data_IF_957122301768
#
_entry.id   IF_957122301768
#
_cell.length_a   1.000
_cell.length_b   1.000
_cell.length_c   1.000
_cell.angle_alpha   90.00
_cell.angle_beta   90.00
_cell.angle_gamma   90.00
#
_symmetry.space_group_name_H-M   'P 1'
#
loop_
_entity.id
_entity.type
_entity.pdbx_description
1 polymer ?
#
# COMPACT_ATOMS: atom_id res chain seq x y z
N UNK A 1 -6.89 40.45 57.68
CA UNK A 1 -6.48 39.56 57.26
C UNK A 1 -7.80 39.01 56.53
N UNK A 2 -7.52 38.59 55.31
CA UNK A 2 -8.42 37.95 54.33
C UNK A 2 -8.18 36.85 53.18
N UNK A 3 -8.82 35.85 54.51
CA UNK A 3 -8.31 34.55 54.13
C UNK A 3 -9.15 33.86 52.23
N UNK A 4 -8.34 34.12 51.25
CA UNK A 4 -8.94 33.47 50.56
C UNK A 4 -8.49 31.96 50.33
N UNK A 5 -10.11 31.69 50.35
CA UNK A 5 -9.83 29.99 50.48
C UNK A 5 -9.74 29.37 48.59
N UNK A 6 -8.59 28.87 49.02
CA UNK A 6 -8.05 28.75 48.05
C UNK A 6 -8.48 26.72 47.64
N UNK A 7 -9.80 26.84 47.62
CA UNK A 7 -10.38 25.88 47.31
C UNK A 7 -10.92 26.18 45.81
N UNK A 8 -10.99 25.06 44.90
CA UNK A 8 -10.76 24.72 43.45
C UNK A 8 -9.82 24.78 41.94
N UNK A 9 -8.40 24.97 42.52
CA UNK A 9 -7.46 24.36 41.53
C UNK A 9 -7.28 22.78 41.63
N UNK A 10 -8.42 22.03 41.27
CA UNK A 10 -8.67 21.19 41.00
C UNK A 10 -7.70 21.03 39.63
N UNK A 11 -6.33 20.51 39.99
CA UNK A 11 -5.04 20.03 39.21
C UNK A 11 -5.60 19.05 38.07
N UNK A 12 -5.61 19.83 36.66
CA UNK A 12 -6.07 18.72 35.57
C UNK A 12 -5.01 18.23 35.27
N UNK A 13 -5.29 17.10 35.61
CA UNK A 13 -4.52 16.06 35.17
C UNK A 13 -5.21 15.61 33.00
N UNK A 14 -3.64 16.13 32.32
CA UNK A 14 -3.59 15.96 31.28
C UNK A 14 -3.81 14.36 30.59
N UNK A 15 -4.37 14.01 30.06
CA UNK A 15 -4.15 12.73 29.75
C UNK A 15 -3.65 12.37 27.75
N UNK A 16 -2.33 11.53 27.62
CA UNK A 16 -2.04 11.69 26.38
C UNK A 16 -3.35 10.90 25.49
N UNK A 17 -3.39 11.76 24.87
CA UNK A 17 -4.65 11.18 23.46
C UNK A 17 -4.50 9.92 22.94
N UNK A 18 -3.26 9.35 22.10
CA UNK A 18 -3.43 8.50 21.64
C UNK A 18 -3.47 7.29 22.99
N UNK A 19 -3.19 7.12 23.78
CA UNK A 19 -2.71 6.38 24.96
C UNK A 19 -4.24 6.07 25.81
N UNK A 20 -4.58 7.30 25.51
CA UNK A 20 -6.63 7.26 26.47
C UNK A 20 -8.18 6.70 25.04
N UNK A 21 -7.30 6.66 23.72
CA UNK A 21 -7.73 5.67 22.51
C UNK A 21 -7.38 4.40 22.31
N UNK A 22 -6.08 4.02 23.00
CA UNK A 22 -6.02 2.89 22.69
C UNK A 22 -6.31 1.85 23.50
N UNK A 23 -6.59 2.21 25.47
CA UNK A 23 -6.89 1.90 26.27
C UNK A 23 -8.08 1.47 26.39
N UNK A 24 -9.46 2.41 25.69
CA UNK A 24 -11.00 2.40 26.05
C UNK A 24 -11.69 1.86 24.61
N UNK A 25 -10.93 1.86 23.88
CA UNK A 25 -11.85 1.39 22.59
C UNK A 25 -11.07 -0.04 21.35
N UNK A 26 -11.88 -0.82 21.22
CA UNK A 26 -11.35 -1.96 20.56
C UNK A 26 -10.99 -1.30 18.72
N UNK A 27 -9.99 -1.85 18.10
CA UNK A 27 -9.40 -1.83 16.74
C UNK A 27 -10.72 -1.88 15.98
N UNK A 28 -11.60 -2.74 16.49
CA UNK A 28 -13.33 -2.90 14.84
C UNK A 28 -14.17 -1.99 15.55
N UNK A 29 -14.33 -0.85 16.26
CA UNK A 29 -15.24 0.15 17.09
C UNK A 29 -15.90 0.89 15.62
N UNK A 30 -16.91 0.97 15.57
CA UNK A 30 -17.32 1.76 14.34
C UNK A 30 -17.65 3.56 15.29
N UNK A 31 -17.58 3.92 16.41
CA UNK A 31 -17.81 4.77 16.96
C UNK A 31 -16.77 5.34 18.03
N UNK A 32 -16.33 6.43 18.10
CA UNK A 32 -14.96 6.81 18.98
C UNK A 32 -15.45 8.32 19.25
N UNK A 33 -15.90 7.93 21.18
CA UNK A 33 -16.88 9.35 21.75
C UNK A 33 -15.78 9.80 22.90
N UNK A 34 -14.81 10.43 22.64
CA UNK A 34 -14.07 11.11 24.25
C UNK A 34 -14.47 12.30 24.30
N UNK A 35 -15.61 12.99 24.20
CA UNK A 35 -15.58 14.40 24.77
C UNK A 35 -15.02 14.56 26.39
N UNK A 36 -14.66 16.02 26.52
CA UNK A 36 -14.40 16.29 27.70
C UNK A 36 -13.06 15.35 28.40
N UNK A 37 -12.45 15.03 27.83
CA UNK A 37 -11.87 14.09 28.97
C UNK A 37 -10.32 14.61 28.74
N UNK A 38 -9.92 15.63 28.50
CA UNK A 38 -8.78 16.28 29.01
C UNK A 38 -7.29 16.00 27.66
N UNK A 39 -7.79 15.48 26.80
CA UNK A 39 -7.25 14.53 25.85
C UNK A 39 -6.33 15.81 25.42
N UNK A 40 -4.90 15.43 25.31
CA UNK A 40 -3.63 16.58 24.49
C UNK A 40 -2.63 15.44 23.80
N UNK A 41 -2.12 16.27 23.12
CA UNK A 41 -1.24 16.12 22.31
C UNK A 41 -1.49 15.88 20.56
N UNK A 42 -1.00 14.76 19.92
CA UNK A 42 -1.29 14.43 18.55
C UNK A 42 -2.26 13.07 18.71
N UNK A 43 -3.10 12.81 17.98
CA UNK A 43 -4.64 11.35 17.99
C UNK A 43 -4.40 10.55 16.53
N UNK A 44 -3.99 9.49 16.35
CA UNK A 44 -3.96 8.65 15.70
C UNK A 44 -4.81 8.03 15.31
N UNK A 45 -6.26 8.05 14.57
CA UNK A 45 -7.30 6.68 14.20
C UNK A 45 -6.97 6.24 13.14
N UNK A 46 -6.32 5.97 12.14
CA UNK A 46 -5.77 4.78 11.32
C UNK A 46 -5.70 3.88 11.60
N UNK A 47 -5.70 3.15 12.97
CA UNK A 47 -5.78 2.06 13.16
C UNK A 47 -7.32 1.41 13.11
N UNK A 48 -8.19 2.33 12.64
CA UNK A 48 -9.68 1.99 13.81
C UNK A 48 -10.71 1.73 12.36
N UNK A 49 -10.73 0.83 10.90
CA UNK A 49 -10.92 0.81 10.12
C UNK A 49 -12.10 0.76 9.37
N UNK A 50 -13.29 0.28 10.65
CA UNK A 50 -15.36 0.96 10.67
C UNK A 50 -15.49 1.82 11.04
N UNK A 51 -14.25 2.76 11.74
CA UNK A 51 -14.89 3.96 12.24
C UNK A 51 -16.13 4.57 11.21
N UNK A 52 -16.92 4.89 11.76
CA UNK A 52 -17.95 6.00 11.08
C UNK A 52 -18.30 7.04 12.15
N UNK A 53 -18.42 7.21 13.48
CA UNK A 53 -18.43 8.53 13.95
C UNK A 53 -17.01 8.72 14.86
N UNK A 54 -16.69 9.94 15.29
CA UNK A 54 -15.89 10.58 15.54
C UNK A 54 -16.20 11.97 16.77
N UNK A 55 -15.71 11.79 17.66
CA UNK A 55 -16.45 12.92 18.66
C UNK A 55 -15.32 13.08 19.53
N UNK A 56 -14.29 14.07 19.53
CA UNK A 56 -13.21 14.33 20.42
C UNK A 56 -13.33 15.63 21.00
N UNK A 57 -14.35 16.17 20.72
CA UNK A 57 -14.94 17.86 21.36
C UNK A 57 -14.65 18.01 22.58
N UNK A 58 -14.18 19.36 23.27
CA UNK A 58 -14.02 20.07 24.78
C UNK A 58 -12.67 19.21 25.14
N UNK A 59 -11.66 18.88 24.31
CA UNK A 59 -10.65 18.86 24.56
C UNK A 59 -9.67 19.94 23.75
N UNK A 60 -9.29 21.03 24.64
CA UNK A 60 -8.54 22.34 24.17
C UNK A 60 -6.87 21.81 23.73
N UNK A 61 -6.42 20.62 24.52
CA UNK A 61 -5.09 20.57 23.90
C UNK A 61 -4.68 19.79 23.55
N UNK A 62 -5.61 19.01 22.44
CA UNK A 62 -5.67 17.75 21.63
C UNK A 62 -5.24 19.10 20.15
N UNK A 63 -3.94 18.81 19.52
CA UNK A 63 -3.11 19.46 18.54
C UNK A 63 -3.51 19.14 17.16
N UNK A 64 -3.76 17.99 16.78
CA UNK A 64 -3.78 17.19 15.53
C UNK A 64 -4.42 16.09 15.51
N UNK A 65 -4.85 15.70 14.33
CA UNK A 65 -6.33 14.33 14.06
C UNK A 65 -5.65 13.82 12.71
N UNK A 66 -5.53 12.40 12.82
CA UNK A 66 -4.86 11.58 11.56
C UNK A 66 -5.91 10.73 11.46
N UNK A 67 -6.14 10.53 10.10
CA UNK A 67 -7.49 9.25 10.05
C UNK A 67 -7.01 8.46 8.52
N UNK A 68 -5.85 8.32 8.14
CA UNK A 68 -5.49 7.55 6.96
C UNK A 68 -6.48 6.41 6.25
N UNK A 69 -7.13 5.86 7.46
CA UNK A 69 -7.80 4.42 7.40
C UNK A 69 -9.33 4.79 7.01
N UNK A 70 -9.62 5.75 7.14
CA UNK A 70 -11.34 6.04 7.53
C UNK A 70 -11.92 6.52 6.89
N UNK A 71 -12.51 5.92 5.90
CA UNK A 71 -12.98 6.26 4.75
C UNK A 71 -14.44 5.94 4.97
N UNK A 72 -15.24 5.67 5.80
CA UNK A 72 -16.36 5.10 6.50
C UNK A 72 -16.81 6.81 7.16
N UNK A 73 -16.51 7.47 7.74
CA UNK A 73 -16.64 8.30 8.94
C UNK A 73 -17.35 9.28 8.04
N UNK A 74 -18.84 9.41 8.70
CA UNK A 74 -19.96 10.00 8.09
C UNK A 74 -19.97 11.23 9.04
N UNK A 75 -19.83 11.07 10.07
CA UNK A 75 -19.75 12.20 11.33
C UNK A 75 -19.07 12.48 12.01
N UNK A 76 -18.10 13.81 12.16
CA UNK A 76 -17.12 14.10 12.77
C UNK A 76 -17.44 15.43 13.84
N UNK A 77 -16.94 15.48 14.59
CA UNK A 77 -16.89 16.28 16.37
C UNK A 77 -15.25 16.83 16.43
N UNK A 78 -14.77 18.07 16.36
CA UNK A 78 -13.42 17.85 16.77
C UNK A 78 -14.05 19.44 17.50
N UNK A 79 -15.43 19.93 18.06
CA UNK A 79 -15.29 21.12 18.93
C UNK A 79 -14.73 21.50 19.76
N UNK A 80 -14.16 23.15 20.08
CA UNK A 80 -13.60 23.37 21.52
C UNK A 80 -12.41 22.62 21.33
N UNK A 81 -11.48 21.84 20.14
CA UNK A 81 -10.19 21.11 20.34
C UNK A 81 -8.95 22.60 19.66
N UNK A 82 -7.77 21.89 20.38
CA UNK A 82 -6.78 22.77 19.90
C UNK A 82 -6.23 22.42 18.45
N UNK A 83 -7.14 22.01 17.10
CA UNK A 83 -6.90 21.63 16.18
C UNK A 83 -6.96 22.78 15.14
N UNK A 84 -5.87 22.98 14.60
CA UNK A 84 -5.84 24.01 13.41
C UNK A 84 -5.37 23.82 12.11
N UNK A 85 -4.84 22.08 11.41
CA UNK A 85 -5.08 21.67 10.48
C UNK A 85 -6.07 20.86 10.26
N UNK A 86 -6.39 21.18 9.28
CA UNK A 86 -7.56 20.27 8.14
C UNK A 86 -7.46 19.67 6.95
N UNK A 87 -6.18 19.21 6.50
CA UNK A 87 -5.99 18.86 5.51
C UNK A 87 -6.25 17.06 5.43
N UNK A 88 -6.92 16.86 6.47
CA UNK A 88 -7.28 15.27 6.96
C UNK A 88 -8.55 15.26 6.65
N UNK A 89 -9.51 16.41 6.33
CA UNK A 89 -10.37 16.08 5.66
C UNK A 89 -10.92 15.94 4.28
N UNK A 90 -9.64 16.40 2.89
CA UNK A 90 -9.63 15.67 2.24
C UNK A 90 -9.81 14.00 1.61
N UNK A 91 -9.79 13.56 2.89
CA UNK A 91 -9.30 12.60 2.74
C UNK A 91 -10.95 11.30 3.25
N UNK A 92 -11.97 12.23 4.03
CA UNK A 92 -12.74 11.90 4.17
C UNK A 92 -13.94 12.03 2.91
N UNK A 93 -14.06 11.09 2.35
CA UNK A 93 -15.09 11.36 1.02
C UNK A 93 -16.68 11.29 1.30
N UNK A 94 -16.58 10.31 2.66
CA UNK A 94 -18.52 10.33 3.00
C UNK A 94 -18.87 11.15 4.16
N UNK A 95 -17.69 12.00 4.90
CA UNK A 95 -18.42 13.26 5.87
C UNK A 95 -19.03 13.83 5.38
N UNK A 96 -20.65 13.98 6.00
CA UNK A 96 -22.14 14.54 5.80
C UNK A 96 -22.61 15.79 6.83
N UNK A 97 -21.57 15.46 7.80
CA UNK A 97 -22.00 16.46 9.23
C UNK A 97 -20.30 16.48 9.38
N UNK A 98 -20.06 17.65 9.97
CA UNK A 98 -18.82 17.78 11.05
C UNK A 98 -19.50 18.89 11.69
N UNK A 99 -18.68 19.03 13.08
CA UNK A 99 -18.50 20.04 14.06
C UNK A 99 -17.50 20.74 14.08
N UNK A 100 -17.00 21.47 13.68
CA UNK A 100 -15.53 22.03 13.92
C UNK A 100 -14.89 22.83 15.16
N UNK A 101 -13.79 22.79 15.51
CA UNK A 101 -13.60 24.11 16.59
C UNK A 101 -14.24 25.51 16.67
N UNK A 102 -15.37 25.45 17.61
CA UNK A 102 -15.55 27.01 18.16
C UNK A 102 -14.12 27.97 18.60
N UNK A 103 -13.82 28.42 17.41
CA UNK A 103 -12.64 29.58 17.68
C UNK A 103 -13.42 31.23 18.51
N UNK A 104 -14.05 31.46 19.19
CA UNK A 104 -14.69 32.52 19.96
C UNK A 104 -15.98 32.13 20.51
N UNK A 105 -15.44 32.68 21.93
CA UNK A 105 -16.39 33.13 22.77
C UNK A 105 -14.96 34.08 23.38
N UNK A 106 -15.73 35.39 22.99
CA UNK A 106 -15.90 36.57 24.59
C UNK A 106 -14.60 37.46 24.36
N UNK A 107 -13.56 37.27 23.63
CA UNK A 107 -12.33 38.85 23.49
C UNK A 107 -12.22 38.76 21.64
N UNK A 108 -12.92 39.62 21.12
CA UNK A 108 -12.54 40.57 20.15
C UNK A 108 -12.25 39.94 18.63
N UNK A 109 -13.49 40.07 17.27
CA UNK A 109 -13.07 40.15 16.37
C UNK A 109 -12.64 39.38 15.37
N UNK A 110 -12.72 37.93 15.53
CA UNK A 110 -12.27 36.73 15.05
C UNK A 110 -13.64 35.86 14.28
N UNK A 111 -14.35 36.26 13.20
CA UNK A 111 -15.99 35.87 12.93
C UNK A 111 -15.96 33.97 13.05
N UNK A 112 -16.64 33.23 13.10
CA UNK A 112 -16.88 31.99 12.52
C UNK A 112 -16.50 31.37 11.02
N UNK A 113 -16.59 32.65 10.30
CA UNK A 113 -16.83 32.77 8.68
C UNK A 113 -15.31 32.96 8.62
N UNK A 114 -13.87 33.39 9.00
CA UNK A 114 -12.91 33.45 8.71
C UNK A 114 -12.55 31.96 8.87
N UNK A 115 -12.59 30.75 9.95
CA UNK A 115 -12.31 29.81 10.36
C UNK A 115 -13.22 28.40 9.09
N UNK A 116 -14.16 29.12 8.82
CA UNK A 116 -14.89 27.97 7.75
C UNK A 116 -13.92 28.65 5.96
N UNK A 117 -13.77 29.54 6.33
CA UNK A 117 -13.09 30.10 5.03
C UNK A 117 -11.76 29.53 5.17
N UNK A 118 -10.90 29.21 6.35
CA UNK A 118 -9.25 28.83 6.05
C UNK A 118 -9.79 27.33 5.85
N UNK A 119 -10.33 26.47 6.20
CA UNK A 119 -11.03 25.31 6.06
C UNK A 119 -11.20 25.00 4.74
N UNK A 120 -12.22 25.61 4.04
CA UNK A 120 -12.25 25.43 2.58
C UNK A 120 -11.01 25.98 2.11
N UNK A 121 -10.49 26.66 2.22
CA UNK A 121 -8.62 27.48 1.50
C UNK A 121 -7.66 26.21 1.81
N UNK A 122 -7.81 25.42 2.72
CA UNK A 122 -6.90 24.35 3.05
C UNK A 122 -7.54 22.86 2.12
N UNK A 123 -9.09 23.20 2.02
CA UNK A 123 -9.26 21.51 0.82
C UNK A 123 -9.19 22.22 -0.49
N UNK A 124 -8.86 23.08 -0.75
CA UNK A 124 -8.89 23.75 -2.11
C UNK A 124 -7.78 23.64 -2.43
N UNK A 125 -6.77 23.96 -1.57
CA UNK A 125 -5.32 24.22 -1.85
C UNK A 125 -4.65 22.85 -2.18
N UNK A 126 -5.31 21.94 -1.26
CA UNK A 126 -5.23 20.40 -1.23
C UNK A 126 -4.98 19.40 -2.57
N UNK A 127 -7.00 19.80 -2.54
CA UNK A 127 -7.27 19.62 -3.75
C UNK A 127 -6.58 19.93 -5.91
N UNK A 128 -5.88 21.11 -5.49
CA UNK A 128 -5.07 21.70 -6.71
C UNK A 128 -4.21 21.10 -6.94
N UNK A 129 -2.95 21.07 -5.41
CA UNK A 129 -1.80 20.36 -5.70
C UNK A 129 -2.12 19.04 -6.12
N UNK A 130 -3.21 18.24 -5.63
CA UNK A 130 -3.31 16.73 -6.18
C UNK A 130 -3.36 16.74 -7.71
N UNK A 131 -4.55 17.82 -8.26
CA UNK A 131 -4.85 17.87 -9.56
C UNK A 131 -3.71 18.60 -10.57
N UNK A 132 -2.56 19.45 -9.92
CA UNK A 132 -1.26 20.04 -10.66
C UNK A 132 -0.39 18.82 -10.84
N UNK A 133 -0.20 17.87 -9.79
CA UNK A 133 0.38 16.75 -9.47
C UNK A 133 0.31 15.94 -11.10
N UNK A 134 -1.10 15.66 -11.14
CA UNK A 134 -1.97 14.44 -12.22
C UNK A 134 -1.70 15.43 -13.85
N UNK A 135 -2.02 16.70 -13.57
CA UNK A 135 -1.41 17.31 -14.52
C UNK A 135 0.03 17.43 -15.36
N UNK A 136 0.98 16.82 -14.34
CA UNK A 136 2.62 16.97 -14.76
C UNK A 136 2.67 15.61 -15.27
N UNK A 137 1.72 14.78 -14.56
CA UNK A 137 2.38 13.27 -14.67
C UNK A 137 1.58 13.04 -16.24
N UNK A 138 -0.01 13.34 -16.48
CA UNK A 138 -0.31 13.30 -17.66
C UNK A 138 0.92 13.97 -18.94
N UNK A 139 0.93 15.09 -18.58
CA UNK A 139 2.18 15.89 -19.45
C UNK A 139 3.54 15.11 -20.35
N UNK A 140 3.78 14.31 -18.97
CA UNK A 140 5.14 13.92 -19.24
C UNK A 140 4.76 12.33 -19.74
N UNK A 141 3.20 11.85 -19.62
CA UNK A 141 2.92 10.88 -20.78
C UNK A 141 2.37 10.98 -22.18
N UNK A 142 1.80 12.33 -22.57
CA UNK A 142 2.03 12.52 -23.45
C UNK A 142 3.20 12.83 -24.25
N UNK A 143 4.34 13.74 -23.49
CA UNK A 143 5.54 13.80 -24.47
C UNK A 143 6.15 12.64 -24.50
N UNK A 144 6.31 11.82 -23.56
CA UNK A 144 6.93 10.15 -24.09
C UNK A 144 5.87 9.65 -25.35
N UNK A 145 4.30 10.00 -25.64
CA UNK A 145 3.82 9.04 -26.54
C UNK A 145 4.11 10.24 -28.13
N UNK A 146 4.42 11.10 -27.52
CA UNK A 146 5.11 11.70 -28.96
C UNK A 146 6.11 11.69 -29.53
N UNK A 147 7.12 11.38 -28.47
CA UNK A 147 8.63 10.71 -28.93
C UNK A 147 8.52 9.55 -29.65
N UNK A 148 7.38 8.56 -29.01
CA UNK A 148 7.20 6.92 -29.87
C UNK A 148 6.07 7.17 -30.49
N UNK A 149 5.10 8.40 -30.76
CA UNK A 149 4.67 7.98 -31.88
C UNK A 149 4.36 9.92 -32.67
N UNK A 150 5.39 9.93 -33.61
CA UNK A 150 5.43 11.17 -34.14
C UNK A 150 4.39 11.97 -34.93
N UNK A 151 3.69 12.64 -34.78
CA UNK A 151 2.42 13.76 -35.62
C UNK A 151 0.93 12.60 -34.92
N UNK A 152 1.21 11.51 -33.76
CA UNK A 152 -0.23 11.22 -33.40
C UNK A 152 -0.76 12.31 -32.19
N UNK A 153 -1.99 12.07 -32.58
CA UNK A 153 -2.59 12.66 -30.93
C UNK A 153 -2.42 11.64 -29.52
N UNK A 154 -2.26 12.12 -28.89
CA UNK A 154 -2.18 11.20 -27.62
C UNK A 154 -3.10 10.11 -27.66
N UNK A 155 -2.91 8.79 -27.59
CA UNK A 155 -3.75 7.72 -27.15
C UNK A 155 -3.74 6.56 -26.19
N UNK A 156 -3.80 6.85 -24.65
CA UNK A 156 -3.77 6.07 -23.77
C UNK A 156 -3.34 4.49 -24.18
N UNK A 157 -4.49 4.43 -24.54
CA UNK A 157 -4.70 2.99 -25.14
C UNK A 157 -3.05 2.06 -26.28
N UNK A 158 -2.79 3.09 -27.42
CA UNK A 158 -2.01 2.99 -27.74
C UNK A 158 -0.42 3.13 -27.72
N UNK A 159 -0.37 3.94 -26.51
CA UNK A 159 0.80 4.13 -25.60
C UNK A 159 0.83 2.58 -25.08
N UNK A 160 0.03 2.51 -24.27
CA UNK A 160 -0.05 1.10 -22.90
C UNK A 160 0.33 -0.53 -24.52
N UNK A 161 -0.03 -0.75 -25.66
CA UNK A 161 0.15 -1.19 -26.11
C UNK A 161 1.86 -1.42 -26.63
N UNK A 162 1.96 -0.35 -27.04
CA UNK A 162 3.40 -0.15 -27.47
C UNK A 162 4.39 -0.44 -26.00
N UNK A 163 3.84 0.22 -25.13
CA UNK A 163 4.65 -0.27 -23.48
C UNK A 163 5.09 -1.65 -23.43
N UNK A 164 3.98 -2.56 -24.12
CA UNK A 164 3.92 -3.80 -23.65
C UNK A 164 4.46 -4.35 -24.97
N UNK A 165 4.50 -4.12 -26.15
CA UNK A 165 5.40 -4.42 -27.19
C UNK A 165 7.07 -4.05 -26.71
N UNK A 166 7.52 -3.16 -26.44
CA UNK A 166 8.09 -3.16 -26.34
C UNK A 166 8.72 -3.86 -24.97
N UNK A 167 8.70 -4.02 -23.78
CA UNK A 167 8.51 -4.94 -22.77
C UNK A 167 8.86 -6.26 -23.50
N UNK A 168 7.58 -6.66 -24.08
CA UNK A 168 7.97 -7.79 -25.01
C UNK A 168 9.40 -8.17 -25.85
N UNK A 169 9.56 -7.01 -26.73
CA UNK A 169 10.77 -7.63 -27.15
C UNK A 169 12.00 -7.12 -26.51
N UNK A 170 12.43 -6.46 -25.29
CA UNK A 170 13.35 -6.72 -24.46
C UNK A 170 13.42 -8.11 -23.80
N UNK A 171 12.29 -8.63 -23.01
CA UNK A 171 12.38 -9.37 -22.40
C UNK A 171 12.53 -11.03 -22.89
N UNK A 172 11.82 -11.31 -24.52
CA UNK A 172 11.99 -12.23 -24.59
C UNK A 172 13.31 -12.91 -25.09
N UNK A 173 14.22 -11.96 -25.68
CA UNK A 173 15.68 -12.70 -26.04
C UNK A 173 16.14 -13.25 -24.81
N UNK A 174 16.01 -12.06 -23.81
CA UNK A 174 16.28 -12.81 -21.98
C UNK A 174 16.03 -13.85 -22.16
N UNK A 175 14.85 -14.30 -21.89
CA UNK A 175 14.15 -15.45 -21.88
C UNK A 175 14.47 -16.24 -22.74
N UNK A 176 14.90 -16.48 -23.73
CA UNK A 176 15.64 -17.40 -24.94
C UNK A 176 16.57 -17.37 -24.52
N UNK A 177 17.63 -16.41 -23.39
CA UNK A 177 19.35 -16.94 -23.42
C UNK A 177 19.22 -17.59 -21.91
N UNK A 178 18.07 -17.55 -20.70
CA UNK A 178 17.99 -18.33 -19.73
C UNK A 178 17.62 -19.72 -19.92
N UNK A 179 17.04 -19.70 -21.02
CA UNK A 179 16.46 -21.05 -21.45
C UNK A 179 17.39 -21.67 -22.01
N UNK A 180 18.45 -21.58 -22.96
CA UNK A 180 19.25 -21.96 -23.12
C UNK A 180 20.63 -22.47 -21.72
N UNK A 181 21.21 -21.33 -21.43
CA UNK A 181 21.34 -21.40 -19.77
C UNK A 181 21.54 -22.61 -18.93
N UNK A 182 20.17 -22.49 -18.79
CA UNK A 182 19.06 -23.82 -17.85
C UNK A 182 19.13 -25.54 -18.12
N UNK A 183 19.14 -25.22 -20.31
CA UNK A 183 19.34 -26.44 -20.29
C UNK A 183 20.57 -27.49 -21.00
N UNK A 184 21.78 -26.21 -20.55
CA UNK A 184 23.27 -26.31 -20.69
C UNK A 184 23.65 -27.04 -19.08
N UNK A 185 22.74 -26.60 -18.13
CA UNK A 185 22.94 -26.80 -16.39
C UNK A 185 22.04 -28.48 -16.54
N UNK A 186 20.82 -28.17 -17.53
CA UNK A 186 20.10 -29.32 -17.08
C UNK A 186 20.81 -30.66 -17.61
N UNK A 187 21.39 -30.72 -18.78
CA UNK A 187 22.34 -31.76 -19.85
C UNK A 187 23.67 -31.71 -18.73
N UNK A 188 24.20 -30.88 -17.94
CA UNK A 188 25.54 -31.47 -17.10
C UNK A 188 25.07 -31.83 -16.33
N UNK A 189 24.07 -31.79 -14.98
CA UNK A 189 23.45 -32.53 -14.06
C UNK A 189 23.32 -34.30 -14.78
N UNK A 190 22.29 -34.25 -15.71
CA UNK A 190 22.31 -35.56 -16.64
C UNK A 190 23.88 -36.39 -16.77
N UNK A 191 24.49 -35.79 -17.35
CA UNK A 191 25.62 -36.03 -17.50
C UNK A 191 26.12 -36.81 -16.16
N UNK A 192 25.69 -35.89 -15.19
CA UNK A 192 27.35 -36.01 -13.82
C UNK A 192 25.69 -37.65 -13.15
N UNK A 193 24.92 -37.41 -13.42
CA UNK A 193 24.29 -38.53 -11.94
C UNK A 193 24.06 -39.61 -13.21
N UNK A 194 24.43 -39.95 -13.97
CA UNK A 194 24.44 -41.14 -14.60
C UNK A 194 22.94 -41.40 -14.92
N UNK A 195 22.41 -41.96 -16.57
CA UNK A 195 21.75 -42.09 -17.33
C UNK A 195 20.53 -42.78 -16.26
N UNK A 196 20.78 -43.40 -15.25
CA UNK A 196 19.87 -44.39 -14.06
C UNK A 196 19.02 -43.22 -13.54
N UNK A 197 19.69 -41.21 -13.14
CA UNK A 197 18.82 -40.93 -12.48
C UNK A 197 18.48 -39.46 -13.28
N UNK A 198 18.73 -39.27 -14.91
CA UNK A 198 18.02 -38.70 -15.88
C UNK A 198 16.71 -38.30 -15.80
N UNK A 199 15.96 -39.53 -15.59
CA UNK A 199 14.39 -39.26 -15.37
C UNK A 199 13.92 -38.44 -14.31
N UNK A 200 14.92 -38.78 -13.35
CA UNK A 200 14.89 -37.98 -11.18
C UNK A 200 14.97 -36.61 -11.75
N UNK A 201 15.74 -36.13 -12.53
CA UNK A 201 16.37 -34.73 -12.87
C UNK A 201 15.23 -33.94 -13.33
N UNK A 202 14.28 -34.86 -14.51
CA UNK A 202 12.82 -34.18 -15.19
C UNK A 202 12.11 -33.99 -13.94
N UNK A 203 11.85 -35.31 -13.36
CA UNK A 203 10.61 -35.08 -12.35
C UNK A 203 10.52 -33.95 -11.18
N UNK A 204 11.86 -34.13 -10.73
CA UNK A 204 12.58 -32.73 -9.76
C UNK A 204 12.36 -31.10 -10.27
N UNK A 205 12.58 -31.03 -11.73
CA UNK A 205 12.22 -29.78 -12.22
C UNK A 205 10.69 -29.33 -12.72
N UNK A 206 10.32 -30.67 -13.35
CA UNK A 206 8.95 -30.68 -13.24
C UNK A 206 7.96 -30.50 -12.58
N UNK A 207 8.58 -30.75 -11.03
CA UNK A 207 7.81 -30.14 -9.89
C UNK A 207 7.59 -28.78 -9.48
N UNK A 208 9.22 -28.79 -9.27
CA UNK A 208 9.56 -27.36 -9.29
C UNK A 208 8.54 -26.49 -9.85
N UNK A 209 8.73 -27.03 -11.64
CA UNK A 209 7.82 -26.21 -12.28
C UNK A 209 5.98 -25.81 -12.07
N UNK A 210 6.03 -26.67 -11.37
CA UNK A 210 3.85 -27.06 -11.16
C UNK A 210 4.14 -25.93 -10.01
N UNK A 211 5.12 -26.01 -9.06
CA UNK A 211 4.79 -25.41 -7.34
C UNK A 211 4.73 -24.01 -8.22
N UNK A 212 5.53 -23.49 -9.09
CA UNK A 212 5.80 -21.74 -9.54
C UNK A 212 4.76 -21.56 -10.38
N UNK A 213 4.18 -22.36 -10.97
CA UNK A 213 3.42 -22.11 -11.85
C UNK A 213 1.92 -21.88 -11.43
N UNK A 214 1.69 -22.85 -10.67
CA UNK A 214 0.21 -23.52 -10.17
C UNK A 214 -0.26 -23.17 -8.42
N UNK A 215 0.91 -22.40 -8.13
CA UNK A 215 1.23 -21.73 -6.79
C UNK A 215 0.86 -23.37 -5.73
N UNK A 216 0.79 -24.45 -6.08
CA UNK A 216 0.88 -25.54 -5.95
C UNK A 216 1.57 -26.35 -4.95
N UNK A 217 1.37 -24.88 -3.31
CA UNK A 217 2.30 -25.41 -2.37
C UNK A 217 1.76 -26.69 -1.57
N UNK A 218 1.38 -27.32 -2.06
CA UNK A 218 -0.04 -28.90 -1.25
C UNK A 218 1.38 -29.63 -0.81
N UNK A 219 1.22 -30.31 0.68
CA UNK A 219 2.10 -30.23 1.08
C UNK A 219 2.79 -31.88 0.86
N UNK A 220 2.03 -32.81 -0.60
CA UNK A 220 2.45 -33.33 -1.19
C UNK A 220 3.49 -33.28 -2.27
N UNK A 221 3.20 -31.98 -3.26
CA UNK A 221 4.04 -31.83 -4.20
C UNK A 221 5.04 -31.19 -3.62
N UNK A 222 5.56 -30.90 -2.51
CA UNK A 222 6.35 -30.05 -1.79
C UNK A 222 6.97 -31.50 -1.14
N UNK A 223 6.61 -32.68 -0.67
CA UNK A 223 7.40 -33.98 0.04
C UNK A 223 7.70 -35.08 -1.67
N UNK A 224 7.22 -34.98 -2.69
CA UNK A 224 8.35 -34.75 -3.97
C UNK A 224 8.94 -34.34 -3.93
N UNK A 225 9.61 -33.28 -3.93
CA UNK A 225 10.05 -32.08 -4.46
C UNK A 225 10.99 -32.90 -4.29
N UNK A 226 11.07 -33.02 -2.61
CA UNK A 226 11.92 -32.96 -1.32
C UNK A 226 12.47 -34.72 -1.89
N UNK A 227 11.83 -35.51 -1.47
CA UNK A 227 12.52 -37.05 -1.91
C UNK A 227 13.16 -37.04 -3.28
N UNK A 228 12.73 -36.37 -4.42
CA UNK A 228 13.42 -35.85 -5.61
C UNK A 228 14.66 -35.70 -4.93
N UNK A 229 14.90 -34.47 -4.53
CA UNK A 229 16.06 -33.82 -4.19
C UNK A 229 17.24 -34.58 -3.13
N UNK A 230 16.81 -35.62 -2.55
CA UNK A 230 17.36 -36.27 -1.51
C UNK A 230 17.58 -37.23 -2.42
N UNK A 231 17.03 -37.99 -3.28
CA UNK A 231 17.92 -39.40 -3.93
C UNK A 231 18.79 -38.57 -4.98
N UNK A 232 18.48 -37.40 -5.94
CA UNK A 232 19.71 -36.34 -6.46
C UNK A 232 21.05 -36.18 -5.63
N UNK A 233 21.23 -35.87 -4.46
CA UNK A 233 21.54 -35.71 -3.27
C UNK A 233 22.95 -36.53 -3.57
N UNK A 234 22.67 -37.52 -3.67
CA UNK A 234 23.41 -38.99 -3.83
C UNK A 234 24.56 -38.97 -4.99
N UNK A 235 24.11 -38.20 -5.33
CA UNK A 235 25.11 -37.80 -6.86
C UNK A 235 25.63 -36.10 -7.38
N UNK A 236 24.49 -35.47 -7.17
CA UNK A 236 25.44 -34.25 -7.49
C UNK A 236 25.08 -33.25 -5.89
N UNK A 237 25.73 -32.25 -5.83
CA UNK A 237 25.94 -31.58 -5.14
C UNK A 237 24.99 -30.57 -4.84
N UNK A 238 24.55 -30.21 -3.25
CA UNK A 238 23.62 -29.68 -2.69
C UNK A 238 22.85 -28.24 -3.76
N UNK A 239 24.35 -27.51 -3.76
CA UNK A 239 24.95 -26.66 -4.28
C UNK A 239 24.05 -26.48 -5.81
N UNK A 240 24.30 -27.39 -6.63
CA UNK A 240 23.95 -27.78 -8.01
C UNK A 240 22.44 -27.82 -8.27
N UNK A 241 21.95 -28.63 -7.28
CA UNK A 241 20.60 -28.65 -7.10
C UNK A 241 19.93 -27.04 -6.75
N UNK A 242 20.21 -26.60 -6.02
CA UNK A 242 19.59 -25.08 -5.79
C UNK A 242 19.77 -24.56 -6.50
N UNK A 243 20.88 -24.55 -7.71
CA UNK A 243 21.30 -23.62 -8.66
C UNK A 243 19.95 -23.76 -9.84
N UNK A 244 20.01 -24.89 -10.17
CA UNK A 244 18.76 -25.95 -10.71
C UNK A 244 17.26 -25.12 -10.64
N UNK A 245 17.13 -25.44 -9.28
CA UNK A 245 15.79 -24.81 -8.82
C UNK A 245 15.28 -23.23 -9.01
N UNK A 246 16.74 -22.60 -8.52
CA UNK A 246 16.86 -21.39 -8.80
C UNK A 246 16.57 -20.61 -9.93
N UNK A 247 17.04 -21.30 -10.88
CA UNK A 247 17.19 -20.56 -12.54
C UNK A 247 15.81 -21.69 -13.25
N UNK A 248 15.14 -22.52 -13.01
CA UNK A 248 14.20 -22.68 -13.32
C UNK A 248 12.96 -21.62 -13.10
N UNK A 249 12.68 -21.74 -11.82
CA UNK A 249 12.18 -20.66 -10.99
C UNK A 249 11.69 -18.86 -11.54
N UNK A 250 12.94 -18.57 -11.94
CA UNK A 250 13.46 -17.62 -12.52
C UNK A 250 12.74 -17.80 -14.16
N UNK A 251 13.09 -18.47 -14.59
CA UNK A 251 13.08 -18.80 -15.95
C UNK A 251 11.26 -18.78 -15.91
N UNK A 252 10.40 -19.54 -14.69
CA UNK A 252 9.20 -19.71 -14.98
C UNK A 252 8.48 -18.55 -14.87
N UNK A 253 9.24 -17.50 -13.77
CA UNK A 253 8.60 -16.13 -13.72
C UNK A 253 8.60 -15.39 -14.88
N UNK A 254 9.95 -15.45 -15.65
CA UNK A 254 9.65 -14.75 -16.83
C UNK A 254 9.23 -15.00 -18.11
N UNK A 255 8.86 -15.99 -18.18
CA UNK A 255 8.34 -17.24 -19.89
C UNK A 255 6.47 -16.57 -18.82
N UNK A 256 6.23 -16.53 -17.84
CA UNK A 256 4.78 -16.03 -16.86
C UNK A 256 4.39 -14.67 -17.69
N UNK A 257 5.84 -13.75 -17.35
CA UNK A 257 5.28 -12.49 -17.65
C UNK A 257 5.75 -11.96 -19.27
N UNK A 258 6.60 -12.84 -19.81
CA UNK A 258 6.33 -12.91 -21.37
C UNK A 258 5.06 -13.46 -22.44
N UNK A 259 4.17 -14.07 -21.59
CA UNK A 259 2.95 -14.60 -21.67
C UNK A 259 1.42 -13.55 -21.37
N UNK A 260 2.25 -13.08 -19.86
CA UNK A 260 0.93 -11.81 -20.08
C UNK A 260 1.21 -10.57 -21.21
N UNK A 261 2.23 -10.12 -21.40
CA UNK A 261 2.87 -8.89 -22.52
C UNK A 261 2.22 -9.74 -23.44
N UNK A 262 2.28 -11.27 -24.06
CA UNK A 262 1.55 -11.28 -25.10
C UNK A 262 0.10 -11.17 -25.41
N UNK A 263 -0.38 -11.62 -24.04
CA UNK A 263 -1.95 -11.37 -24.27
C UNK A 263 -2.38 -9.97 -24.47
N UNK A 264 -1.67 -9.22 -23.75
CA UNK A 264 -1.80 -7.23 -23.86
C UNK A 264 -1.81 -7.06 -25.59
N UNK A 265 -0.65 -8.02 -26.02
CA UNK A 265 -0.43 -7.37 -27.55
C UNK A 265 -1.62 -7.54 -28.28
N UNK A 266 -2.09 -8.99 -28.11
CA UNK A 266 -3.04 -9.86 -29.12
C UNK A 266 -4.28 -9.04 -28.71
N UNK A 267 -4.73 -7.98 -28.00
CA UNK A 267 -5.72 -7.49 -28.13
C UNK A 267 -5.91 -6.35 -29.00
N UNK A 268 -4.70 -5.84 -29.51
CA UNK A 268 -4.65 -4.88 -30.79
C UNK A 268 -5.19 -5.81 -32.13
#
# INVERSE_FOLDING_TARGET
MINIKLEHLKYYIMVNAQEYINQNFPKYVQEIVAINKNLEGDLDLSDYPNLTHVDVGLNSQLRSLKLDSSNRINYMSIYNTGINNFSFLSELPNVQSICLPRTGDLIGEVSGNAYIAQVIRSIYREKNQKLEKLGQENHQFRELSQHLFPNRPYNFLEFQFEVARLKYQELAPQVRSKKIELEQLITNAKNKAEVSFATIIDLFLGTQKQIVEQGNNGDFVQGQLIAYQNVLQTKLAQEELQTLLNKQTELCQLENHLANLKLIIKQD
#
